data_IF_642924649790
#
_entry.id   IF_642924649790
#
_cell.length_a   1.000
_cell.length_b   1.000
_cell.length_c   1.000
_cell.angle_alpha   90.00
_cell.angle_beta   90.00
_cell.angle_gamma   90.00
#
_symmetry.space_group_name_H-M   'P 1'
#
loop_
_entity.id
_entity.type
_entity.pdbx_description
1 polymer ?
#
# COMPACT_ATOMS: atom_id res chain seq x y z
N UNK A 1 -18.46 -9.89 -4.87
CA UNK A 1 -18.74 -11.28 -4.21
C UNK A 1 -17.60 -11.29 -4.28
N UNK A 2 -17.97 -12.07 -2.42
CA UNK A 2 -16.86 -12.27 -1.95
C UNK A 2 -15.81 -13.07 -2.10
N UNK A 3 -14.91 -12.24 -1.92
CA UNK A 3 -13.10 -13.02 -2.23
C UNK A 3 -12.45 -14.52 -1.49
N UNK A 4 -13.13 -15.66 -1.81
CA UNK A 4 -12.94 -16.52 -0.96
C UNK A 4 -11.24 -16.17 -0.34
N UNK A 5 -11.15 -16.35 1.33
CA UNK A 5 -9.92 -16.73 1.78
C UNK A 5 -8.80 -17.92 0.94
N UNK A 6 -9.44 -18.83 0.78
CA UNK A 6 -9.07 -20.02 0.28
C UNK A 6 -8.37 -20.16 -1.28
N UNK A 7 -8.52 -19.35 -2.03
CA UNK A 7 -7.58 -19.13 -3.18
C UNK A 7 -6.37 -18.91 -3.83
N UNK A 8 -6.06 -19.89 -3.81
CA UNK A 8 -4.11 -19.54 -3.80
C UNK A 8 -4.15 -19.12 -5.63
N UNK A 9 -4.01 -18.20 -5.55
CA UNK A 9 -3.20 -17.88 -7.53
C UNK A 9 -2.38 -18.69 -7.96
N UNK A 10 -2.59 -19.63 -9.14
CA UNK A 10 -1.43 -20.31 -9.54
C UNK A 10 -0.13 -19.49 -9.77
N UNK A 11 1.00 -20.37 -10.18
CA UNK A 11 2.22 -19.25 -10.60
C UNK A 11 1.94 -19.08 -11.88
N UNK A 12 2.30 -17.56 -11.96
CA UNK A 12 2.08 -16.57 -13.42
C UNK A 12 0.46 -16.63 -13.91
N UNK A 13 -0.36 -17.11 -13.20
CA UNK A 13 -1.85 -17.05 -13.79
C UNK A 13 -2.53 -16.13 -13.17
N UNK A 14 -3.25 -15.04 -13.62
CA UNK A 14 -4.17 -14.62 -12.44
C UNK A 14 -4.85 -13.99 -13.55
N UNK A 15 -6.48 -13.93 -13.56
CA UNK A 15 -7.44 -13.04 -14.04
C UNK A 15 -7.71 -11.55 -13.23
N UNK A 16 -7.68 -10.86 -13.76
CA UNK A 16 -7.85 -9.23 -12.96
C UNK A 16 -9.25 -9.03 -11.85
N UNK A 17 -8.63 -7.81 -11.69
CA UNK A 17 -7.62 -6.85 -12.00
C UNK A 17 -5.95 -6.54 -11.64
N UNK A 18 -4.88 -6.91 -12.00
CA UNK A 18 -3.50 -7.49 -12.58
C UNK A 18 -2.59 -5.92 -12.30
N UNK A 19 -1.98 -6.91 -10.66
CA UNK A 19 -0.84 -5.94 -10.25
C UNK A 19 -0.21 -6.98 -9.30
N UNK A 20 -0.08 -8.31 -9.47
CA UNK A 20 1.20 -9.29 -8.84
C UNK A 20 1.69 -9.79 -10.36
N UNK A 21 1.32 -9.76 -11.58
CA UNK A 21 1.53 -10.17 -12.53
C UNK A 21 2.48 -9.17 -12.84
N UNK A 22 3.25 -8.19 -12.44
CA UNK A 22 4.13 -7.16 -12.63
C UNK A 22 5.56 -7.36 -12.29
N UNK A 23 5.53 -7.69 -10.81
CA UNK A 23 6.77 -7.85 -10.26
C UNK A 23 7.30 -9.09 -10.61
N UNK A 24 6.75 -10.38 -10.15
CA UNK A 24 6.93 -11.05 -10.73
C UNK A 24 7.12 -11.46 -12.72
N UNK A 25 6.48 -11.06 -13.14
CA UNK A 25 6.86 -11.07 -14.51
C UNK A 25 7.78 -10.25 -14.65
N UNK A 26 8.24 -9.14 -14.33
CA UNK A 26 9.46 -8.42 -14.01
C UNK A 26 10.67 -9.25 -13.99
N UNK A 27 10.66 -9.33 -12.46
CA UNK A 27 11.82 -10.63 -11.92
C UNK A 27 12.17 -11.39 -13.16
N UNK A 28 11.26 -12.26 -13.70
CA UNK A 28 11.11 -13.42 -14.90
C UNK A 28 12.27 -13.06 -15.97
N UNK A 29 12.03 -11.87 -16.29
CA UNK A 29 12.17 -11.36 -17.81
C UNK A 29 13.75 -11.09 -17.55
N UNK A 30 13.51 -10.20 -16.61
CA UNK A 30 15.27 -9.58 -16.38
C UNK A 30 16.24 -11.06 -15.15
N UNK A 31 16.07 -12.12 -15.18
CA UNK A 31 16.37 -12.79 -14.24
C UNK A 31 17.58 -13.60 -14.82
N UNK A 32 18.85 -13.26 -14.82
CA UNK A 32 20.20 -13.85 -15.32
C UNK A 32 20.87 -14.49 -14.52
N UNK A 33 20.50 -15.96 -14.65
CA UNK A 33 21.08 -17.35 -14.04
C UNK A 33 22.90 -17.63 -14.38
N UNK A 34 23.07 -16.61 -15.11
CA UNK A 34 24.51 -16.24 -15.16
C UNK A 34 25.22 -14.90 -14.10
N UNK A 35 24.24 -14.43 -13.43
CA UNK A 35 24.88 -13.56 -12.59
C UNK A 35 26.05 -13.82 -11.72
N UNK A 36 26.55 -13.00 -11.37
CA UNK A 36 27.69 -13.44 -9.66
C UNK A 36 26.87 -12.55 -8.51
N UNK A 37 26.36 -12.34 -8.80
CA UNK A 37 25.33 -11.94 -7.54
C UNK A 37 24.46 -13.63 -7.22
N UNK A 38 24.15 -13.38 -5.64
CA UNK A 38 23.38 -14.34 -5.78
C UNK A 38 21.83 -14.37 -5.92
N UNK A 39 20.79 -15.55 -6.12
CA UNK A 39 19.33 -15.01 -6.40
C UNK A 39 19.06 -14.08 -5.24
N UNK A 40 19.22 -14.37 -4.07
CA UNK A 40 18.61 -12.99 -3.38
C UNK A 40 18.89 -11.73 -3.43
N UNK A 41 19.77 -11.66 -4.08
CA UNK A 41 20.39 -10.33 -4.38
C UNK A 41 19.79 -9.76 -5.20
N UNK A 42 20.04 -10.99 -6.62
CA UNK A 42 19.49 -10.46 -8.15
C UNK A 42 17.76 -9.86 -7.74
N UNK A 43 17.48 -10.69 -6.68
CA UNK A 43 15.67 -10.40 -6.58
C UNK A 43 15.85 -9.38 -5.93
N UNK A 44 16.06 -9.06 -5.25
CA UNK A 44 16.10 -7.76 -4.53
C UNK A 44 16.30 -6.64 -5.39
N UNK A 45 17.33 -6.92 -6.05
CA UNK A 45 17.65 -5.49 -7.60
C UNK A 45 16.71 -5.39 -8.26
N UNK A 46 15.97 -6.46 -8.66
CA UNK A 46 15.26 -6.20 -9.73
C UNK A 46 13.71 -5.76 -9.35
N UNK A 47 13.69 -6.46 -7.78
CA UNK A 47 12.14 -5.40 -7.09
C UNK A 47 12.01 -3.90 -7.11
N UNK A 48 13.32 -3.67 -6.64
CA UNK A 48 13.79 -2.10 -6.68
C UNK A 48 13.69 -1.51 -7.96
N UNK A 49 14.20 -1.98 -9.11
CA UNK A 49 13.73 -1.42 -10.13
C UNK A 49 12.68 -1.60 -10.80
N UNK A 50 12.02 -2.46 -10.50
CA UNK A 50 10.77 -2.48 -11.23
C UNK A 50 9.55 -1.63 -10.19
N UNK A 51 9.94 -1.31 -8.71
CA UNK A 51 9.75 -0.10 -8.29
C UNK A 51 9.72 1.24 -8.84
N UNK A 52 11.07 1.72 -9.20
CA UNK A 52 11.34 2.89 -9.98
C UNK A 52 10.93 3.12 -11.29
N UNK A 53 10.13 1.71 -12.15
CA UNK A 53 9.00 2.43 -13.21
C UNK A 53 8.11 3.24 -12.99
N UNK A 54 8.08 4.23 -14.02
CA UNK A 54 6.78 5.35 -14.00
C UNK A 54 5.31 4.54 -13.92
N UNK A 55 5.32 3.57 -14.78
CA UNK A 55 4.58 2.86 -15.64
C UNK A 55 4.53 1.42 -15.57
N UNK A 56 3.38 1.04 -15.29
CA UNK A 56 3.74 -0.74 -15.50
C UNK A 56 3.28 -0.98 -17.18
N UNK A 57 4.04 -1.46 -18.04
CA UNK A 57 4.04 -2.11 -19.07
C UNK A 57 2.70 -2.63 -19.31
N UNK A 58 1.67 -2.17 -20.55
CA UNK A 58 0.75 -3.02 -20.55
C UNK A 58 0.51 -4.62 -21.07
N UNK A 59 1.35 -4.39 -21.59
CA UNK A 59 2.36 -5.95 -22.66
C UNK A 59 2.21 -6.87 -20.62
N UNK A 60 2.73 -6.45 -19.75
CA UNK A 60 2.94 -7.31 -18.94
C UNK A 60 1.53 -7.88 -18.42
N UNK A 61 0.65 -7.31 -18.33
CA UNK A 61 -0.91 -7.50 -17.97
C UNK A 61 -1.65 -8.51 -19.10
N UNK A 62 -1.75 -9.81 -18.77
CA UNK A 62 -3.17 -10.40 -19.92
C UNK A 62 -4.51 -8.93 -19.99
N UNK A 63 -4.40 -8.65 -20.69
CA UNK A 63 -5.48 -7.85 -21.19
C UNK A 63 -7.26 -8.45 -20.97
N UNK A 64 -7.10 -9.95 -21.36
CA UNK A 64 -8.08 -11.01 -21.73
C UNK A 64 -8.26 -12.02 -20.47
N UNK A 65 -9.18 -11.83 -19.53
CA UNK A 65 -9.10 -12.75 -18.76
C UNK A 65 -9.20 -14.73 -19.56
N UNK A 66 -8.99 -14.71 -20.61
CA UNK A 66 -8.67 -15.70 -21.51
C UNK A 66 -7.48 -15.92 -22.20
N UNK A 67 -6.36 -14.94 -22.37
CA UNK A 67 -5.00 -14.80 -22.92
C UNK A 67 -4.42 -15.06 -22.32
N UNK A 68 -3.63 -15.90 -23.10
CA UNK A 68 -2.71 -17.19 -22.98
C UNK A 68 -1.39 -16.31 -22.43
N UNK A 69 -1.32 -16.69 -21.13
CA UNK A 69 0.17 -15.88 -20.24
C UNK A 69 1.53 -16.31 -21.85
N UNK A 70 1.68 -15.46 -22.24
CA UNK A 70 2.56 -15.42 -23.19
C UNK A 70 3.83 -16.45 -22.55
N UNK A 71 3.92 -16.77 -21.57
CA UNK A 71 4.74 -17.54 -21.00
C UNK A 71 4.44 -18.16 -19.42
N UNK A 72 4.27 -19.30 -19.38
CA UNK A 72 3.99 -20.26 -17.78
C UNK A 72 5.29 -19.95 -16.89
N UNK A 73 5.85 -19.98 -16.09
CA UNK A 73 6.53 -20.23 -15.53
C UNK A 73 7.51 -21.48 -15.24
N UNK A 74 8.35 -22.27 -15.53
CA UNK A 74 9.20 -23.59 -15.22
C UNK A 74 8.95 -23.64 -13.86
N UNK A 75 8.97 -25.32 -13.46
CA UNK A 75 9.18 -25.84 -12.77
C UNK A 75 10.59 -25.30 -11.46
N UNK A 76 11.40 -25.05 -12.83
CA UNK A 76 12.24 -24.42 -12.14
C UNK A 76 12.78 -23.30 -11.98
N UNK A 77 12.42 -22.37 -12.06
CA UNK A 77 11.51 -21.28 -12.21
C UNK A 77 10.90 -20.61 -10.61
N UNK A 78 10.09 -21.68 -10.57
CA UNK A 78 9.13 -21.62 -9.40
C UNK A 78 10.03 -21.81 -8.63
N UNK A 79 11.03 -22.91 -8.53
CA UNK A 79 11.76 -23.18 -7.26
C UNK A 79 12.73 -22.15 -6.90
N UNK A 80 13.90 -21.59 -7.99
CA UNK A 80 14.34 -21.12 -7.65
C UNK A 80 14.10 -19.40 -7.21
N UNK A 81 13.40 -19.02 -8.05
CA UNK A 81 12.92 -17.45 -8.18
C UNK A 81 11.75 -17.42 -6.83
N UNK A 82 10.87 -17.83 -7.60
CA UNK A 82 9.70 -17.33 -7.31
C UNK A 82 9.01 -17.92 -5.85
N UNK A 83 9.54 -19.34 -5.47
CA UNK A 83 9.00 -19.97 -4.18
C UNK A 83 9.99 -19.64 -3.10
N UNK A 84 11.14 -19.45 -3.53
CA UNK A 84 12.44 -18.76 -2.08
C UNK A 84 12.04 -17.24 -2.11
N UNK A 85 10.96 -16.88 -2.87
CA UNK A 85 10.58 -14.95 -2.51
C UNK A 85 9.45 -15.32 -1.92
N UNK A 86 8.36 -15.98 -1.70
CA UNK A 86 6.89 -15.89 -1.21
C UNK A 86 6.19 -17.29 -1.44
N UNK A 87 6.18 -17.09 0.29
CA UNK A 87 4.89 -18.42 0.70
C UNK A 87 3.83 -18.24 0.50
N UNK A 88 2.74 -19.39 0.05
CA UNK A 88 1.73 -19.55 -0.55
C UNK A 88 0.37 -18.26 -0.10
N UNK A 89 0.78 -18.42 1.16
CA UNK A 89 0.71 -17.29 2.60
C UNK A 89 0.38 -15.99 2.17
N UNK A 90 1.90 -15.72 1.46
CA UNK A 90 2.02 -13.74 1.21
C UNK A 90 1.79 -13.91 -0.56
N UNK A 91 1.42 -14.91 -0.90
CA UNK A 91 0.82 -15.16 -2.89
C UNK A 91 -0.55 -14.72 -2.73
N UNK A 92 -1.76 -15.11 -1.64
CA UNK A 92 -3.11 -14.96 -1.37
C UNK A 92 -3.43 -13.78 -0.84
N UNK A 93 -2.03 -12.99 0.23
CA UNK A 93 -2.29 -11.46 0.73
C UNK A 93 -1.55 -10.66 -0.68
N UNK A 94 -0.81 -10.63 -1.53
CA UNK A 94 -0.47 -9.91 -2.72
C UNK A 94 -1.45 -9.92 -3.55
N UNK A 95 -2.23 -11.20 -3.92
CA UNK A 95 -3.60 -11.44 -4.24
C UNK A 95 -4.91 -10.24 -3.87
N UNK A 96 -4.88 -10.20 -2.64
CA UNK A 96 -5.86 -9.68 -2.24
C UNK A 96 -5.81 -8.23 -1.97
N UNK A 97 -4.71 -7.31 -1.79
CA UNK A 97 -4.01 -6.03 -1.99
C UNK A 97 -4.18 -5.65 -2.79
N UNK A 98 -4.08 -6.17 -3.83
CA UNK A 98 -4.31 -5.55 -5.08
C UNK A 98 -5.82 -5.66 -5.69
N UNK A 99 -6.62 -6.06 -5.34
CA UNK A 99 -7.90 -5.98 -5.43
C UNK A 99 -8.88 -5.44 -4.49
N UNK A 100 -7.97 -5.00 -2.99
CA UNK A 100 -8.52 -4.44 -2.09
C UNK A 100 -9.13 -3.00 -3.07
N UNK A 101 -10.20 -2.31 -2.56
CA UNK A 101 -10.76 -1.26 -2.87
C UNK A 101 -10.06 0.07 -2.53
N UNK A 102 -8.69 -0.05 -1.93
CA UNK A 102 -8.47 0.99 -0.88
C UNK A 102 -9.33 1.69 -0.01
N UNK A 103 -10.26 1.02 0.45
CA UNK A 103 -11.49 1.42 1.90
C UNK A 103 -10.67 1.30 2.84
N UNK A 104 -9.58 0.20 3.16
CA UNK A 104 -8.40 -0.32 4.74
C UNK A 104 -7.88 0.17 4.66
N UNK A 105 -7.21 0.81 5.75
CA UNK A 105 -5.08 0.36 5.83
C UNK A 105 -4.76 -0.98 5.86
N UNK A 106 -3.49 -1.00 5.36
CA UNK A 106 -2.55 -2.22 5.93
C UNK A 106 -2.26 -1.98 7.86
N UNK A 107 -1.96 -3.20 8.79
CA UNK A 107 -1.55 -2.90 9.36
C UNK A 107 -0.34 -3.71 9.92
N UNK A 108 0.51 -2.98 9.41
CA UNK A 108 2.36 -3.17 9.24
C UNK A 108 2.56 -3.81 10.79
N UNK A 109 2.91 -4.72 11.72
CA UNK A 109 3.84 -4.25 12.96
C UNK A 109 5.38 -4.92 12.51
N UNK A 110 6.30 -4.04 12.68
CA UNK A 110 7.72 -4.61 12.56
C UNK A 110 8.59 -4.49 13.83
N UNK A 111 8.12 -4.34 15.09
CA UNK A 111 8.95 -4.75 16.04
C UNK A 111 8.51 -5.39 17.38
N UNK A 112 8.94 -6.75 18.03
CA UNK A 112 8.20 -7.87 18.04
C UNK A 112 9.86 -7.93 19.46
N UNK A 113 8.76 -7.57 20.59
CA UNK A 113 9.68 -7.85 21.90
C UNK A 113 9.17 -9.21 22.54
N UNK A 114 9.89 -10.20 22.83
CA UNK A 114 9.00 -11.35 23.22
C UNK A 114 9.32 -11.27 24.94
N UNK A 115 9.28 -10.25 25.64
CA UNK A 115 9.58 -9.63 27.06
C UNK A 115 8.38 -9.22 27.43
N UNK A 116 7.28 -8.69 26.55
CA UNK A 116 6.30 -7.98 26.72
C UNK A 116 5.18 -8.00 26.32
N UNK A 117 4.01 -6.89 26.85
CA UNK A 117 2.69 -7.61 26.10
C UNK A 117 2.45 -6.91 24.72
N UNK A 118 3.46 -7.12 23.99
CA UNK A 118 3.19 -6.48 22.50
C UNK A 118 2.15 -6.87 21.72
N UNK A 119 1.70 -8.28 22.27
CA UNK A 119 0.62 -9.28 21.45
C UNK A 119 -0.51 -8.73 21.77
N UNK A 120 -0.71 -8.48 22.80
CA UNK A 120 -1.79 -7.86 23.67
C UNK A 120 -2.47 -6.52 23.07
N UNK A 121 -1.29 -5.52 22.78
CA UNK A 121 -1.37 -3.88 22.28
C UNK A 121 -1.67 -3.91 20.61
N UNK A 122 -1.07 -4.95 19.72
CA UNK A 122 -1.53 -5.43 19.01
C UNK A 122 -3.58 -5.18 18.54
N UNK A 123 -3.48 -6.87 19.34
CA UNK A 123 -5.19 -6.80 19.52
C UNK A 123 -6.30 -5.80 19.81
N UNK A 124 -5.48 -5.31 20.85
CA UNK A 124 -5.93 -3.95 21.42
C UNK A 124 -6.23 -3.03 20.30
N UNK A 125 -4.91 -2.62 19.15
CA UNK A 125 -4.85 -1.71 18.29
C UNK A 125 -5.77 -2.04 16.91
N UNK A 126 -5.63 -3.46 16.69
CA UNK A 126 -6.49 -4.11 15.92
C UNK A 126 -8.49 -4.35 15.69
N UNK A 127 -8.30 -4.23 17.18
CA UNK A 127 -10.01 -4.26 17.78
C UNK A 127 -10.40 -3.30 18.10
N UNK A 128 -9.78 -1.98 18.14
CA UNK A 128 -10.41 -0.66 18.40
C UNK A 128 -11.00 -0.07 16.64
N UNK A 129 -10.43 -1.06 15.41
CA UNK A 129 -10.93 -0.43 14.13
C UNK A 129 -12.16 -1.59 13.56
N UNK A 130 -13.04 -1.02 13.32
CA UNK A 130 -14.24 -1.88 12.66
C UNK A 130 -13.44 -2.29 11.08
N UNK A 131 -12.48 -1.37 10.66
CA UNK A 131 -12.02 -1.98 9.09
C UNK A 131 -11.41 -2.94 9.63
N UNK A 132 -10.81 -3.73 10.62
CA UNK A 132 -9.71 -4.65 10.78
C UNK A 132 -11.25 -5.94 11.31
N UNK A 133 -12.08 -5.82 11.17
CA UNK A 133 -12.82 -6.91 12.10
C UNK A 133 -13.01 -7.78 10.92
N UNK A 134 -13.31 -9.63 11.03
CA UNK A 134 -13.59 -10.40 10.53
C UNK A 134 -13.28 -10.51 9.06
N UNK A 135 -12.29 -9.74 8.31
CA UNK A 135 -12.44 -9.82 6.82
C UNK A 135 -11.16 -9.38 6.16
N UNK A 136 -10.29 -8.53 7.37
CA UNK A 136 -9.04 -7.89 7.33
C UNK A 136 -7.71 -9.04 7.53
N UNK A 137 -7.74 -10.49 7.36
CA UNK A 137 -6.39 -11.26 7.89
C UNK A 137 -5.45 -10.89 6.40
N UNK A 138 -5.52 -10.71 5.37
CA UNK A 138 -5.05 -10.07 4.56
C UNK A 138 -3.96 -9.12 4.87
N UNK A 139 -4.87 -7.57 5.00
CA UNK A 139 -4.18 -6.45 5.95
C UNK A 139 -3.74 -6.43 7.13
N UNK A 140 -4.21 -7.49 7.85
CA UNK A 140 -3.18 -7.60 8.85
C UNK A 140 -2.10 -8.46 8.85
N UNK A 141 -0.45 -7.73 8.83
CA UNK A 141 0.80 -8.42 8.23
C UNK A 141 1.72 -8.26 9.94
N UNK A 142 1.09 -9.28 10.81
CA UNK A 142 1.78 -9.81 12.02
C UNK A 142 2.20 -10.86 12.19
N UNK A 143 3.65 -10.95 11.66
CA UNK A 143 4.25 -12.26 11.65
C UNK A 143 5.76 -11.93 11.57
N UNK A 144 6.99 -12.27 13.09
CA UNK A 144 7.85 -12.36 13.39
C UNK A 144 8.86 -12.30 12.30
N UNK A 145 8.48 -13.54 11.25
CA UNK A 145 9.42 -14.22 10.67
C UNK A 145 9.63 -13.04 9.31
N UNK A 146 8.92 -12.69 8.85
CA UNK A 146 8.57 -12.07 7.67
C UNK A 146 8.70 -10.84 7.58
N UNK A 147 7.91 -9.98 8.81
CA UNK A 147 7.86 -8.65 8.96
C UNK A 147 8.31 -8.19 9.96
N UNK A 148 9.72 -8.33 10.95
CA UNK A 148 10.43 -8.11 11.68
C UNK A 148 11.63 -7.04 11.37
N UNK A 149 11.67 -5.60 10.81
CA UNK A 149 11.74 -4.75 10.00
C UNK A 149 12.41 -3.89 10.99
N UNK A 150 12.27 -3.51 12.19
CA UNK A 150 12.40 -3.14 13.31
C UNK A 150 12.22 -1.53 12.47
N UNK A 151 12.95 -0.50 12.50
CA UNK A 151 12.63 1.16 11.78
C UNK A 151 12.26 1.01 10.41
N UNK A 152 13.03 0.34 9.41
CA UNK A 152 13.22 -0.13 8.53
C UNK A 152 11.82 -0.69 7.54
N UNK A 153 10.53 0.05 8.10
CA UNK A 153 9.21 -0.70 7.39
C UNK A 153 9.60 -0.62 5.78
N UNK A 154 10.33 -0.05 5.05
CA UNK A 154 9.95 0.14 3.66
C UNK A 154 10.41 -1.15 3.24
N UNK A 155 11.14 -2.35 4.08
CA UNK A 155 11.56 -3.52 3.53
C UNK A 155 10.32 -4.60 3.47
N UNK A 156 9.26 -4.12 3.52
CA UNK A 156 7.77 -4.17 3.05
C UNK A 156 7.73 -4.41 1.82
N UNK A 157 8.46 -3.41 0.98
CA UNK A 157 8.54 -3.38 -0.55
C UNK A 157 9.54 -5.14 -1.15
N UNK A 158 10.31 -5.57 -0.31
CA UNK A 158 11.40 -6.83 -0.84
C UNK A 158 9.87 -7.86 -0.71
N UNK A 159 9.17 -7.77 0.33
CA UNK A 159 8.13 -8.79 0.17
C UNK A 159 6.65 -8.76 -0.64
N UNK A 160 6.16 -7.62 0.02
CA UNK A 160 4.98 -7.19 -0.76
C UNK A 160 5.18 -5.37 -1.56
N UNK A 161 6.52 -5.58 -2.65
CA UNK A 161 5.55 -4.50 -3.89
C UNK A 161 4.16 -4.01 -3.97
N UNK A 162 3.52 -4.85 -4.08
CA UNK A 162 2.49 -4.81 -4.74
C UNK A 162 1.46 -3.47 -3.52
N UNK A 163 2.20 -2.95 -2.42
CA UNK A 163 1.45 -2.23 -1.72
C UNK A 163 1.74 -1.54 -2.34
N UNK A 164 2.92 -0.56 -3.31
CA UNK A 164 3.15 0.44 -3.84
C UNK A 164 2.44 0.27 -5.15
N UNK A 165 1.02 -0.41 -5.57
CA UNK A 165 0.05 -0.50 -6.81
C UNK A 165 0.01 0.55 -7.36
N UNK A 166 -0.45 0.15 -8.64
CA UNK A 166 -0.90 0.98 -9.18
C UNK A 166 -1.59 2.54 -8.61
N UNK A 167 -1.35 3.83 -8.72
CA UNK A 167 -2.63 5.00 -8.33
C UNK A 167 -3.70 4.52 -9.14
N UNK A 168 -4.05 4.76 -10.37
CA UNK A 168 -4.63 4.64 -11.44
C UNK A 168 -4.90 3.06 -12.02
N UNK A 169 -5.92 2.32 -11.87
CA UNK A 169 -5.70 1.27 -12.24
C UNK A 169 -6.15 0.93 -13.74
N UNK A 170 -6.75 1.49 -13.83
CA UNK A 170 -7.39 1.47 -15.53
C UNK A 170 -5.59 2.27 -16.55
N UNK A 171 -5.03 3.02 -15.98
CA UNK A 171 -4.11 3.72 -16.65
C UNK A 171 -2.12 3.09 -16.01
N UNK A 172 -2.56 2.01 -15.38
CA UNK A 172 -1.37 0.88 -14.85
C UNK A 172 0.30 2.26 -14.40
N UNK A 173 -0.51 3.63 -14.20
CA UNK A 173 0.37 4.60 -13.44
C UNK A 173 0.41 4.19 -11.92
N UNK A 174 1.80 4.94 -11.69
CA UNK A 174 1.79 4.75 -10.56
C UNK A 174 2.19 6.37 -9.66
N UNK A 175 1.80 7.05 -10.62
CA UNK A 175 1.18 8.24 -9.75
C UNK A 175 -0.32 9.05 -10.12
N UNK A 176 -0.94 9.54 -9.16
CA UNK A 176 -2.21 10.00 -9.55
C UNK A 176 -1.72 10.83 -10.84
N UNK A 177 -2.87 11.08 -11.65
CA UNK A 177 -2.49 11.99 -12.50
C UNK A 177 -2.74 13.74 -12.04
N UNK A 178 -2.18 14.51 -13.01
CA UNK A 178 -2.57 16.34 -12.50
C UNK A 178 -4.03 16.16 -12.73
N UNK A 179 -4.65 15.70 -13.09
CA UNK A 179 -6.02 15.98 -13.64
C UNK A 179 -6.83 15.16 -12.06
N UNK A 180 -6.37 13.97 -11.87
CA UNK A 180 -6.90 13.67 -10.64
C UNK A 180 -6.96 14.62 -9.32
N UNK A 181 -5.62 14.87 -9.15
CA UNK A 181 -5.01 15.28 -8.57
C UNK A 181 -5.99 17.04 -8.41
N UNK A 182 -6.29 17.34 -9.62
CA UNK A 182 -6.36 18.85 -9.45
C UNK A 182 -8.29 18.80 -9.01
N UNK A 183 -8.43 17.37 -9.54
CA UNK A 183 -10.07 17.93 -9.53
C UNK A 183 -10.27 16.85 -7.92
N UNK A 184 -9.79 16.37 -7.35
CA UNK A 184 -9.80 15.94 -5.90
C UNK A 184 -9.35 17.18 -4.94
N UNK A 185 -8.52 18.16 -5.21
CA UNK A 185 -8.16 19.72 -4.75
C UNK A 185 -9.44 20.22 -4.60
N UNK A 186 -10.13 20.46 -5.33
CA UNK A 186 -11.02 21.53 -5.95
C UNK A 186 -12.48 21.08 -4.88
N UNK A 187 -12.57 19.54 -5.24
CA UNK A 187 -13.69 18.88 -4.36
C UNK A 187 -13.25 19.13 -2.91
N UNK A 188 -12.03 19.02 -2.17
CA UNK A 188 -11.68 19.24 -0.77
C UNK A 188 -11.92 20.57 -0.84
N UNK A 189 -11.65 21.46 -1.49
CA UNK A 189 -11.81 23.17 -0.64
C UNK A 189 -13.57 23.49 -1.35
N UNK A 190 -13.94 22.65 -2.00
CA UNK A 190 -15.62 22.83 -1.58
C UNK A 190 -16.28 22.22 -0.57
N UNK A 191 -15.73 20.83 -0.47
CA UNK A 191 -16.25 20.05 0.74
C UNK A 191 -15.72 21.13 1.98
N UNK A 192 -14.45 21.04 2.20
CA UNK A 192 -14.02 22.19 3.18
C UNK A 192 -15.16 23.42 3.55
N UNK A 193 -15.33 24.38 2.56
CA UNK A 193 -16.41 25.10 2.59
C UNK A 193 -17.68 25.09 2.89
N UNK A 194 -17.98 23.57 2.45
CA UNK A 194 -19.33 23.64 2.57
C UNK A 194 -19.21 23.44 4.60
N UNK A 195 -18.32 22.41 5.12
CA UNK A 195 -17.95 22.05 6.71
C UNK A 195 -17.58 22.84 7.14
N UNK A 196 -16.82 23.74 6.94
CA UNK A 196 -16.65 25.06 7.45
C UNK A 196 -18.13 26.12 8.18
N UNK A 197 -19.26 25.99 7.41
CA UNK A 197 -20.61 26.56 7.01
C UNK A 197 -21.19 25.79 7.87
N UNK A 198 -21.30 24.35 7.75
CA UNK A 198 -22.43 23.45 8.22
C UNK A 198 -22.09 23.43 9.87
N UNK A 199 -20.50 23.54 10.50
CA UNK A 199 -19.73 23.44 11.73
C UNK A 199 -19.21 23.85 12.20
N UNK A 200 -19.35 25.58 12.07
CA UNK A 200 -18.76 26.39 12.74
C UNK A 200 -17.74 26.70 14.00
N UNK A 201 -18.43 25.86 14.65
CA UNK A 201 -18.13 25.81 15.89
C UNK A 201 -17.11 24.80 16.71
N UNK A 202 -17.33 23.55 15.48
CA UNK A 202 -15.88 22.44 15.14
C UNK A 202 -14.67 23.23 14.47
N UNK A 203 -15.30 23.64 13.63
CA UNK A 203 -13.73 24.66 12.75
C UNK A 203 -13.02 25.72 13.79
N UNK A 204 -13.89 26.37 14.88
CA UNK A 204 -13.41 27.08 16.11
C UNK A 204 -12.47 26.66 16.85
N UNK A 205 -13.34 25.42 17.35
CA UNK A 205 -12.61 24.63 18.29
C UNK A 205 -11.48 24.04 17.80
N UNK A 206 -11.02 23.18 16.86
CA UNK A 206 -10.05 22.36 16.80
C UNK A 206 -9.68 22.39 15.08
N UNK A 207 -9.61 23.26 14.36
CA UNK A 207 -9.54 23.89 13.18
C UNK A 207 -8.34 22.94 12.18
N UNK A 208 -7.40 22.29 13.02
CA UNK A 208 -6.08 21.37 12.96
C UNK A 208 -6.88 20.30 12.46
N UNK A 209 -7.65 19.37 13.82
CA UNK A 209 -7.97 18.04 13.51
C UNK A 209 -8.92 17.89 12.31
N UNK A 210 -10.07 19.13 12.43
CA UNK A 210 -10.97 19.39 11.49
C UNK A 210 -10.59 19.24 10.27
N UNK A 211 -8.88 19.77 9.48
CA UNK A 211 -8.52 19.97 8.31
C UNK A 211 -8.37 18.82 8.36
N UNK A 212 -7.59 17.98 8.84
CA UNK A 212 -6.90 16.50 8.54
C UNK A 212 -7.75 15.48 8.43
N UNK A 213 -9.33 15.51 9.23
CA UNK A 213 -9.75 14.62 8.57
C UNK A 213 -10.89 14.80 7.75
N UNK A 214 -10.92 15.78 6.96
CA UNK A 214 -11.36 16.13 5.78
C UNK A 214 -10.43 15.72 4.60
N UNK A 215 -9.17 15.80 4.90
CA UNK A 215 -8.20 15.78 4.29
C UNK A 215 -7.52 14.46 4.20
N UNK A 216 -8.11 13.72 5.13
CA UNK A 216 -7.82 11.94 4.70
C UNK A 216 -8.31 11.05 3.42
N UNK A 217 -9.41 11.95 3.17
CA UNK A 217 -10.14 11.50 2.13
C UNK A 217 -9.25 12.15 0.53
N UNK A 218 -8.55 13.19 0.69
CA UNK A 218 -8.25 13.62 -0.48
C UNK A 218 -6.82 12.54 -0.34
N UNK A 219 -6.05 12.19 0.50
CA UNK A 219 -4.91 11.47 0.54
C UNK A 219 -5.19 9.93 0.04
N UNK A 220 -6.48 9.77 0.29
CA UNK A 220 -6.86 8.15 0.04
C UNK A 220 -7.30 8.39 -1.17
N UNK A 221 -7.64 8.89 -2.21
CA UNK A 221 -7.81 9.33 -3.92
C UNK A 221 -6.67 9.32 -4.52
N UNK A 222 -6.04 10.17 -3.92
CA UNK A 222 -4.17 10.26 -4.62
C UNK A 222 -3.10 9.28 -4.30
N UNK A 223 -3.66 8.54 -2.90
CA UNK A 223 -2.59 7.44 -2.84
C UNK A 223 -2.69 6.33 -3.37
N UNK A 224 -1.63 5.30 -3.58
CA UNK A 224 -1.82 4.08 -3.93
C UNK A 224 -2.54 3.28 -2.96
N UNK A 225 -2.07 3.11 -1.94
CA UNK A 225 -2.51 2.77 -0.24
C UNK A 225 -2.38 3.53 0.58
N UNK A 226 -2.69 2.97 2.20
CA UNK A 226 -2.27 3.52 3.44
C UNK A 226 -2.13 2.72 4.06
N UNK A 227 -1.38 2.68 5.52
CA UNK A 227 -0.47 2.01 6.18
C UNK A 227 -0.45 2.50 7.69
N UNK A 228 -0.86 1.78 8.94
CA UNK A 228 -1.16 1.65 9.92
C UNK A 228 0.75 0.92 10.38
N UNK A 229 1.39 1.52 11.09
CA UNK A 229 2.90 0.69 11.54
C UNK A 229 3.04 0.87 12.93
N UNK A 230 3.15 -0.38 13.25
CA UNK A 230 3.53 -0.74 15.06
C UNK A 230 5.29 -0.95 14.49
N UNK A 231 5.87 0.47 14.86
CA UNK A 231 6.83 0.05 15.21
C UNK A 231 7.27 0.09 16.44
N UNK A 232 8.70 0.32 16.87
CA UNK A 232 8.99 0.50 17.95
C UNK A 232 8.48 1.65 19.11
N UNK A 233 9.06 2.96 18.32
CA UNK A 233 8.15 4.01 18.29
C UNK A 233 6.53 3.82 18.91
N UNK A 234 5.69 3.52 18.39
CA UNK A 234 4.56 3.11 18.19
C UNK A 234 4.52 2.34 19.35
N UNK A 235 5.47 1.32 20.32
CA UNK A 235 5.32 0.87 21.25
C UNK A 235 5.41 1.80 22.84
N UNK A 236 6.36 2.30 22.42
CA UNK A 236 6.88 3.26 23.12
C UNK A 236 5.89 4.49 23.56
N UNK A 237 5.46 5.09 22.72
CA UNK A 237 4.09 6.36 22.67
C UNK A 237 2.87 5.76 22.48
N UNK A 238 2.61 4.82 22.21
CA UNK A 238 1.36 3.94 22.07
C UNK A 238 0.92 4.28 20.86
N UNK A 239 0.74 5.42 20.12
CA UNK A 239 0.52 5.82 19.03
C UNK A 239 1.40 5.24 17.55
N UNK A 240 0.38 4.95 16.78
CA UNK A 240 0.88 3.98 15.34
C UNK A 240 1.44 5.22 14.11
N UNK A 241 2.25 4.97 13.71
CA UNK A 241 2.19 5.88 12.08
C UNK A 241 1.37 5.11 11.43
N UNK A 242 0.49 6.48 10.55
CA UNK A 242 -0.26 6.58 9.25
C UNK A 242 0.76 6.67 8.33
N UNK A 243 0.82 5.89 7.75
CA UNK A 243 1.80 6.71 6.05
C UNK A 243 1.04 5.78 5.18
N UNK A 244 0.64 7.08 4.44
CA UNK A 244 -0.24 7.07 2.82
C UNK A 244 1.49 7.12 1.72
N UNK A 245 0.93 5.78 0.55
CA UNK A 245 2.18 5.31 0.14
C UNK A 245 1.19 6.04 -1.68
N UNK A 246 2.34 6.55 -2.09
CA UNK A 246 2.20 6.64 -3.33
C UNK A 246 2.50 5.01 -4.29
N UNK A 247 2.94 5.25 -5.72
CA UNK A 247 2.65 3.99 -6.43
C UNK A 247 4.71 3.66 -6.79
N UNK A 248 5.53 4.70 -5.80
CA UNK A 248 6.73 4.28 -5.82
C UNK A 248 7.35 4.21 -4.53
N UNK A 249 8.81 3.92 -4.27
CA UNK A 249 9.53 3.83 -2.83
C UNK A 249 9.44 5.12 -1.76
N UNK A 250 8.92 6.24 -2.49
CA UNK A 250 9.20 7.66 -1.99
C UNK A 250 7.60 7.55 -1.05
N UNK A 251 8.28 8.08 0.01
CA UNK A 251 7.31 8.99 1.17
C UNK A 251 6.89 10.61 0.56
N UNK A 252 6.29 10.24 0.23
CA UNK A 252 5.60 11.78 -0.12
C UNK A 252 4.68 12.05 1.32
N UNK A 253 3.97 11.49 2.21
CA UNK A 253 3.01 11.62 2.77
C UNK A 253 3.15 11.47 4.06
N UNK A 254 3.98 11.45 5.25
CA UNK A 254 4.15 10.94 6.61
C UNK A 254 2.66 12.00 7.31
N UNK A 255 1.74 11.34 8.03
CA UNK A 255 1.07 11.79 8.44
C UNK A 255 2.00 12.32 9.89
N UNK A 256 2.37 13.69 9.79
CA UNK A 256 2.44 14.36 11.62
C UNK A 256 1.23 15.49 10.95
N UNK A 257 1.02 16.72 12.02
CA UNK A 257 0.01 17.64 11.49
C UNK A 257 0.45 18.72 11.25
N UNK A 258 2.12 18.67 10.25
CA UNK A 258 2.56 19.35 9.05
C UNK A 258 1.54 18.93 7.77
N UNK A 259 1.05 17.55 7.35
CA UNK A 259 0.94 17.38 6.39
C UNK A 259 0.06 17.47 5.29
N UNK A 260 0.32 18.02 4.53
CA UNK A 260 -0.37 18.09 3.01
C UNK A 260 -0.35 19.74 2.29
N UNK A 261 0.45 21.08 3.04
CA UNK A 261 -0.17 21.91 2.58
C UNK A 261 0.36 21.87 1.36
N UNK A 262 1.19 21.14 0.59
CA UNK A 262 1.80 21.23 -0.87
C UNK A 262 0.67 20.45 -1.68
N UNK A 263 0.13 19.45 -1.03
CA UNK A 263 -1.15 18.94 -1.63
C UNK A 263 -2.03 19.44 -2.25
N UNK A 264 -2.74 20.18 -0.86
CA UNK A 264 -4.11 21.17 -0.46
C UNK A 264 -4.27 21.94 -0.97
N UNK A 265 -2.74 22.41 -1.45
CA UNK A 265 -2.49 24.15 -1.84
C UNK A 265 -3.75 25.25 -1.40
N UNK A 266 -3.95 25.11 -0.11
CA UNK A 266 -4.71 26.06 0.75
C UNK A 266 -3.89 27.12 0.91
N UNK A 267 -4.71 28.33 0.34
CA UNK A 267 -4.33 29.75 0.72
C UNK A 267 -4.60 29.95 2.12
N UNK A 268 -4.62 31.04 2.62
CA UNK A 268 -5.28 32.06 3.41
C UNK A 268 -6.56 32.15 3.49
N UNK A 269 -6.88 32.53 1.93
CA UNK A 269 -8.30 32.86 1.35
C UNK A 269 -9.14 31.62 1.82
N UNK A 270 -8.47 30.35 1.45
CA UNK A 270 -9.54 29.30 1.94
C UNK A 270 -9.76 28.82 3.62
N UNK A 271 -9.19 29.69 4.20
CA UNK A 271 -9.37 29.34 5.69
C UNK A 271 -10.10 30.24 6.35
N UNK A 272 -9.85 31.40 5.88
CA UNK A 272 -11.29 32.99 6.21
C UNK A 272 -12.71 32.27 6.95
N UNK A 273 -12.79 32.47 7.53
CA UNK A 273 -14.76 32.44 8.05
C UNK A 273 -15.50 32.92 7.06
N UNK A 274 -16.13 31.91 6.42
CA UNK A 274 -17.33 32.40 5.79
C UNK A 274 -17.91 33.86 5.81
#
# INVERSE_FOLDING_TARGET
>A
MGFDSDYLPPWGFLPHPPVDLNCSSYIKRHWDLAAVETPDQQRLQLIYQFLELDEILRDWVPLDQFASISRTPTVEEINIILRAWRSDGLRRRAWRILHSDKGAPFFLRTYYNPLDDSDARVKQWVNASEEFADQAWWALLDDRNSFNFGSDWRRIYEILPEVAGPVEIDDYKRYASPDLVNTAREQFKAYLAKEMKDNPDQWKANRDHFIEVVAADLLRTVAAMYMLIADQEAFDTGLLRLVYLDGTIGDRYRVTGDLGKDIYCLTEADLVDP
#
